data_IF_192100932760
#
_entry.id   IF_192100932760
#
_cell.length_a   1.000
_cell.length_b   1.000
_cell.length_c   1.000
_cell.angle_alpha   90.00
_cell.angle_beta   90.00
_cell.angle_gamma   90.00
#
_symmetry.space_group_name_H-M   'P 1'
#
loop_
_entity.id
_entity.type
_entity.pdbx_description
1 polymer ?
#
# COMPACT_ATOMS: atom_id res chain seq x y z
N UNK A 1 -16.54 -6.08 25.90
CA UNK A 1 -16.09 -6.20 24.33
C UNK A 1 -16.34 -7.93 23.74
N UNK A 2 -14.74 -8.57 24.66
CA UNK A 2 -14.87 -10.02 23.65
C UNK A 2 -15.73 -10.43 24.14
N UNK A 3 -17.06 -11.25 24.90
CA UNK A 3 -17.82 -11.00 25.13
C UNK A 3 -19.39 -11.71 24.50
N UNK A 4 -19.55 -9.62 24.45
CA UNK A 4 -20.08 -9.04 23.39
C UNK A 4 -19.99 -9.45 21.56
N UNK A 5 -18.83 -9.76 21.41
CA UNK A 5 -18.29 -10.04 20.07
C UNK A 5 -18.43 -11.63 20.02
N UNK A 6 -18.08 -12.96 20.93
CA UNK A 6 -18.68 -14.00 20.95
C UNK A 6 -19.98 -14.35 20.84
N UNK A 7 -20.69 -13.53 21.34
CA UNK A 7 -22.51 -13.16 21.65
C UNK A 7 -22.56 -13.44 20.46
N UNK A 8 -22.22 -11.98 19.70
CA UNK A 8 -22.52 -11.80 17.93
C UNK A 8 -22.18 -12.85 16.78
N UNK A 9 -21.53 -13.62 17.29
CA UNK A 9 -21.03 -14.90 16.35
C UNK A 9 -19.54 -14.23 15.82
N UNK A 10 -18.61 -12.89 16.14
CA UNK A 10 -17.82 -12.41 15.66
C UNK A 10 -16.36 -12.95 16.69
N UNK A 11 -15.25 -13.07 15.70
CA UNK A 11 -14.26 -13.19 16.55
C UNK A 11 -13.96 -11.80 16.47
N UNK A 12 -13.05 -10.91 17.95
CA UNK A 12 -12.06 -10.20 18.09
C UNK A 12 -10.83 -10.78 18.05
N UNK A 13 -10.03 -9.86 16.88
CA UNK A 13 -8.42 -10.16 16.74
C UNK A 13 -7.80 -9.06 17.61
N UNK A 14 -7.02 -9.52 18.67
CA UNK A 14 -6.58 -8.83 19.42
C UNK A 14 -4.82 -8.31 18.73
N UNK A 15 -4.58 -7.22 18.65
CA UNK A 15 -3.84 -6.06 17.80
C UNK A 15 -3.10 -5.57 18.13
N UNK A 16 -1.76 -5.42 18.96
CA UNK A 16 -1.22 -3.94 19.48
C UNK A 16 -1.54 -3.36 18.48
N UNK A 17 -1.90 -1.86 18.50
CA UNK A 17 -2.14 -0.90 17.38
C UNK A 17 -1.36 0.16 17.83
N UNK A 18 -0.27 0.97 16.80
CA UNK A 18 0.77 2.00 16.86
C UNK A 18 -0.05 2.72 15.99
N UNK A 19 -0.49 4.00 16.72
CA UNK A 19 -1.48 4.98 15.98
C UNK A 19 0.20 6.17 15.80
N UNK A 20 0.57 6.76 14.83
CA UNK A 20 1.50 7.24 14.40
C UNK A 20 0.75 8.92 14.48
N UNK A 21 -0.19 9.41 13.87
CA UNK A 21 -1.12 10.45 13.51
C UNK A 21 -0.44 11.27 12.39
N UNK A 22 -0.95 11.74 11.43
CA UNK A 22 -0.50 12.55 10.70
C UNK A 22 0.49 13.53 10.28
N UNK A 23 0.46 14.32 11.98
CA UNK A 23 1.40 15.42 12.46
C UNK A 23 2.96 14.84 12.71
N UNK A 24 3.22 13.85 13.17
CA UNK A 24 3.99 13.13 13.14
C UNK A 24 4.37 11.81 11.91
N UNK A 25 3.74 11.70 11.01
CA UNK A 25 4.04 11.71 9.61
C UNK A 25 4.59 12.13 9.02
N UNK A 26 5.07 13.45 8.90
CA UNK A 26 5.60 14.62 8.24
C UNK A 26 7.24 14.20 7.96
N UNK A 27 7.07 14.12 10.16
CA UNK A 27 8.47 14.68 11.06
C UNK A 27 9.63 12.79 10.57
N UNK A 28 8.75 11.92 10.57
CA UNK A 28 9.18 10.58 10.46
C UNK A 28 9.80 10.50 8.84
N UNK A 29 8.94 10.90 7.97
CA UNK A 29 9.01 10.78 6.45
C UNK A 29 10.39 11.73 6.29
N UNK A 30 10.32 13.01 6.90
CA UNK A 30 11.52 13.95 7.18
C UNK A 30 12.86 13.39 7.15
N UNK A 31 12.82 12.38 8.14
CA UNK A 31 13.87 11.91 9.03
C UNK A 31 14.18 10.51 8.37
N UNK A 32 13.36 10.09 7.39
CA UNK A 32 13.94 8.89 6.64
C UNK A 32 14.60 9.05 5.69
N UNK A 33 13.98 10.33 4.66
CA UNK A 33 14.45 11.08 3.66
C UNK A 33 16.58 11.48 3.86
N UNK A 34 16.04 12.29 5.24
CA UNK A 34 17.36 13.11 5.41
C UNK A 34 18.57 11.56 5.33
N UNK A 35 18.06 10.56 6.48
CA UNK A 35 19.10 9.56 6.48
C UNK A 35 19.20 9.29 5.19
N UNK A 36 18.80 8.65 4.44
CA UNK A 36 18.55 8.25 2.81
C UNK A 36 19.62 9.08 2.55
N UNK A 37 19.45 10.36 1.83
CA UNK A 37 20.36 11.33 1.61
C UNK A 37 21.83 11.40 2.22
N UNK A 38 22.01 11.41 3.36
CA UNK A 38 23.42 11.48 4.02
C UNK A 38 24.17 10.12 4.21
N UNK A 39 23.33 9.49 3.69
CA UNK A 39 23.89 7.66 3.35
C UNK A 39 23.97 7.37 1.81
N UNK A 40 24.56 8.93 1.22
CA UNK A 40 24.46 8.40 -0.45
C UNK A 40 23.25 8.10 -0.99
N UNK A 41 22.05 7.90 -1.18
CA UNK A 41 20.89 7.74 -1.63
C UNK A 41 20.88 8.73 -2.69
N UNK A 42 20.39 8.58 -3.77
CA UNK A 42 20.16 10.01 -5.22
C UNK A 42 18.39 9.79 -4.85
N UNK A 43 18.03 11.05 -4.69
CA UNK A 43 16.46 10.74 -4.87
C UNK A 43 15.54 11.99 -5.60
N UNK A 44 15.54 11.49 -6.81
CA UNK A 44 15.02 12.37 -7.73
C UNK A 44 13.52 12.40 -8.03
N UNK A 45 12.86 13.25 -7.41
CA UNK A 45 11.60 13.63 -7.24
C UNK A 45 11.39 14.59 -8.66
N UNK A 46 9.61 14.85 -8.95
CA UNK A 46 9.13 15.18 -10.02
C UNK A 46 9.49 14.43 -11.49
N UNK A 47 9.94 12.77 -10.99
CA UNK A 47 10.07 11.81 -12.34
C UNK A 47 9.16 10.88 -12.20
N UNK A 48 8.76 10.46 -13.68
CA UNK A 48 7.80 9.26 -13.41
C UNK A 48 8.80 8.17 -14.23
N UNK A 49 8.55 7.17 -13.75
CA UNK A 49 9.31 5.72 -14.53
C UNK A 49 7.54 5.46 -16.16
N UNK A 50 8.29 5.51 -17.13
CA UNK A 50 7.53 5.32 -18.32
C UNK A 50 7.80 3.91 -19.09
N UNK A 51 9.20 3.37 -18.42
CA UNK A 51 9.52 2.36 -18.98
C UNK A 51 10.66 1.14 -18.62
N UNK A 52 10.63 0.11 -18.81
CA UNK A 52 12.07 -0.79 -18.89
C UNK A 52 13.04 -1.00 -19.51
N UNK A 53 13.94 -1.00 -19.21
CA UNK A 53 15.57 -1.32 -20.70
C UNK A 53 15.37 -2.92 -20.42
N UNK A 54 15.10 -3.19 -21.50
CA UNK A 54 15.43 -4.93 -20.80
C UNK A 54 16.65 -5.65 -22.11
N UNK A 55 17.12 -5.84 -21.53
CA UNK A 55 18.37 -6.57 -22.73
C UNK A 55 18.78 -8.03 -22.59
N UNK A 56 18.54 -8.82 -23.22
CA UNK A 56 18.70 -10.68 -23.11
C UNK A 56 18.21 -11.05 -21.87
N UNK A 57 16.96 -10.73 -21.80
CA UNK A 57 15.73 -10.95 -20.86
C UNK A 57 16.45 -10.38 -19.75
N UNK A 58 17.25 -9.54 -19.07
CA UNK A 58 17.79 -8.40 -18.23
C UNK A 58 17.33 -7.63 -18.04
N UNK A 59 16.79 -7.09 -16.92
CA UNK A 59 16.31 -5.60 -16.67
C UNK A 59 17.82 -4.91 -16.63
N UNK A 60 18.16 -3.84 -17.21
CA UNK A 60 19.31 -2.72 -17.27
C UNK A 60 19.26 -1.46 -16.48
N UNK A 61 18.13 -1.28 -16.50
CA UNK A 61 17.56 0.05 -16.50
C UNK A 61 15.91 0.35 -16.68
N UNK A 62 16.47 1.45 -16.12
CA UNK A 62 14.64 2.33 -16.58
C UNK A 62 14.78 3.33 -17.35
N UNK A 63 13.51 3.76 -18.24
CA UNK A 63 13.01 5.02 -19.07
C UNK A 63 12.38 5.96 -17.72
N UNK A 64 12.92 7.26 -17.64
CA UNK A 64 12.04 8.08 -16.94
C UNK A 64 12.16 9.36 -17.69
N UNK A 65 10.39 10.13 -17.06
CA UNK A 65 10.26 11.80 -17.39
C UNK A 65 10.11 12.60 -16.58
N UNK A 66 10.23 13.59 -17.00
CA UNK A 66 9.83 15.05 -16.25
C UNK A 66 8.66 15.40 -16.36
N UNK A 67 8.19 15.17 -14.73
CA UNK A 67 6.51 15.36 -14.82
C UNK A 67 6.30 17.00 -15.48
N UNK A 68 7.49 17.87 -14.99
CA UNK A 68 7.17 19.58 -15.86
C UNK A 68 7.52 19.71 -17.78
N UNK A 69 7.79 18.60 -17.77
CA UNK A 69 8.82 19.09 -19.46
C UNK A 69 8.52 17.49 -19.98
N UNK A 70 7.26 17.23 -20.33
CA UNK A 70 6.63 15.75 -20.83
C UNK A 70 7.10 15.64 -22.00
N UNK A 71 7.55 14.41 -22.39
CA UNK A 71 8.24 14.06 -23.52
C UNK A 71 9.73 13.75 -24.08
N UNK A 72 11.02 14.52 -22.66
CA UNK A 72 11.89 14.14 -22.45
C UNK A 72 12.23 12.49 -22.00
N UNK A 73 12.21 11.88 -22.78
CA UNK A 73 12.74 10.30 -22.56
C UNK A 73 14.49 10.49 -21.29
N UNK A 74 14.36 10.03 -20.27
CA UNK A 74 15.48 10.11 -19.38
C UNK A 74 16.23 8.67 -19.55
N UNK A 75 17.00 7.86 -19.69
CA UNK A 75 17.33 6.63 -19.19
C UNK A 75 18.23 6.63 -17.94
N UNK A 76 18.07 5.93 -17.37
CA UNK A 76 18.93 5.57 -16.01
C UNK A 76 19.02 4.13 -15.87
N UNK A 77 20.12 3.96 -16.12
CA UNK A 77 20.70 2.14 -15.65
C UNK A 77 21.09 1.58 -14.41
N UNK A 78 21.31 0.67 -14.51
CA UNK A 78 21.42 0.07 -13.04
C UNK A 78 21.81 -1.67 -12.94
N UNK A 79 22.33 -2.22 -11.96
CA UNK A 79 22.55 -3.18 -11.94
C UNK A 79 22.06 -4.11 -11.54
N UNK A 80 20.99 -3.74 -10.52
CA UNK A 80 20.04 -4.14 -9.98
C UNK A 80 18.21 -3.16 -9.52
N UNK A 81 17.43 -3.15 -10.45
CA UNK A 81 16.32 -2.82 -10.63
C UNK A 81 15.43 -3.49 -9.09
N UNK A 82 14.74 -2.56 -8.51
CA UNK A 82 13.14 -2.95 -7.51
C UNK A 82 12.30 -1.52 -7.91
N UNK A 83 10.70 -2.64 -8.28
CA UNK A 83 9.66 -2.01 -8.71
C UNK A 83 9.05 -1.80 -7.48
N UNK A 84 8.94 -0.77 -6.93
CA UNK A 84 8.04 -0.57 -5.36
C UNK A 84 6.93 0.79 -5.77
N UNK A 85 6.24 0.51 -6.47
CA UNK A 85 4.98 1.60 -7.12
C UNK A 85 4.08 1.78 -6.72
N UNK A 86 3.81 0.90 -5.45
CA UNK A 86 2.87 0.55 -4.50
C UNK A 86 0.93 0.40 -5.43
N UNK A 87 0.13 0.11 -4.94
CA UNK A 87 -1.07 0.37 -5.94
C UNK A 87 -1.77 0.82 -6.44
N UNK A 88 -1.69 1.98 -6.34
CA UNK A 88 -1.73 3.56 -7.58
C UNK A 88 -0.87 2.61 -8.60
N UNK A 89 0.31 2.20 -8.54
CA UNK A 89 1.33 2.13 -9.61
C UNK A 89 0.80 0.98 -10.34
N UNK A 90 -0.29 0.22 -9.77
CA UNK A 90 -0.58 -1.43 -10.22
C UNK A 90 -0.66 -1.65 -11.89
N UNK A 91 -1.44 -0.53 -12.45
CA UNK A 91 -2.00 -0.95 -13.91
C UNK A 91 -0.57 -0.42 -14.35
N UNK A 92 0.08 0.42 -14.40
CA UNK A 92 1.12 0.61 -14.92
C UNK A 92 2.37 -0.39 -15.20
N UNK A 93 2.35 -1.16 -13.92
CA UNK A 93 2.99 -2.54 -13.95
C UNK A 93 2.46 -3.48 -14.78
N UNK A 94 1.20 -3.82 -14.51
CA UNK A 94 0.15 -4.23 -15.48
C UNK A 94 1.01 -4.40 -16.53
N UNK A 95 0.66 -2.60 -17.55
CA UNK A 95 1.03 -2.24 -18.91
C UNK A 95 2.42 -2.80 -19.20
N UNK A 96 3.43 -2.74 -18.28
CA UNK A 96 4.73 -2.75 -18.74
C UNK A 96 5.25 -4.14 -18.55
N UNK A 97 4.25 -5.15 -17.53
CA UNK A 97 4.50 -6.61 -17.97
C UNK A 97 3.98 -6.77 -18.91
N UNK A 98 2.54 -6.64 -19.77
CA UNK A 98 2.36 -7.43 -20.68
C UNK A 98 3.10 -6.88 -22.02
N UNK A 99 3.69 -5.69 -21.83
CA UNK A 99 4.55 -4.79 -23.26
C UNK A 99 6.15 -5.93 -23.08
N UNK A 100 6.69 -6.36 -22.19
CA UNK A 100 8.05 -6.78 -22.23
C UNK A 100 7.33 -8.46 -22.34
N UNK A 101 6.48 -8.64 -22.34
CA UNK A 101 5.92 -10.40 -21.65
C UNK A 101 6.39 -11.13 -20.60
N UNK A 102 6.04 -10.47 -19.36
CA UNK A 102 6.71 -10.60 -18.00
C UNK A 102 5.53 -11.69 -17.57
N UNK A 103 5.45 -12.97 -17.57
CA UNK A 103 4.17 -13.08 -16.90
C UNK A 103 3.94 -12.36 -15.42
N UNK A 104 2.73 -11.84 -15.54
CA UNK A 104 1.86 -11.51 -14.66
C UNK A 104 0.48 -12.39 -13.80
N UNK A 105 0.29 -11.79 -12.60
CA UNK A 105 -1.41 -12.66 -12.09
C UNK A 105 -2.12 -11.24 -10.97
N UNK A 106 -3.27 -11.19 -11.58
CA UNK A 106 -3.80 -10.39 -10.54
C UNK A 106 -4.10 -11.10 -9.36
N UNK A 107 -3.40 -10.02 -8.13
CA UNK A 107 -3.88 -10.60 -6.53
C UNK A 107 -4.87 -10.39 -6.00
N UNK A 108 -5.67 -11.58 -5.25
CA UNK A 108 -6.84 -11.36 -4.30
C UNK A 108 -6.54 -9.19 -3.87
N UNK A 109 -8.06 -8.96 -3.62
CA UNK A 109 -8.65 -8.01 -3.12
C UNK A 109 -9.72 -8.00 -1.92
N UNK A 110 -9.23 -7.77 -1.19
CA UNK A 110 -10.45 -7.32 -0.19
C UNK A 110 -11.85 -6.04 -0.39
N UNK A 111 -12.87 -6.33 -1.07
CA UNK A 111 -13.79 -5.75 -1.34
C UNK A 111 -14.96 -5.47 -0.02
N UNK A 112 -15.13 -4.19 0.39
CA UNK A 112 -15.83 -4.00 1.25
C UNK A 112 -16.67 -2.89 1.19
N UNK A 113 -17.64 -2.21 2.33
CA UNK A 113 -18.12 -0.86 2.85
C UNK A 113 -17.56 -0.08 3.65
N UNK A 114 -17.52 1.54 3.29
CA UNK A 114 -17.25 1.78 5.15
C UNK A 114 -18.90 2.00 5.63
N UNK A 115 -19.02 1.75 6.91
CA UNK A 115 -19.76 1.39 7.92
C UNK A 115 -19.35 2.58 9.08
N UNK A 116 -20.72 3.76 8.80
CA UNK A 116 -20.63 4.74 10.07
C UNK A 116 -21.52 4.79 11.20
N UNK A 117 -20.90 4.88 11.60
CA UNK A 117 -21.94 4.97 13.45
C UNK A 117 -21.33 5.80 14.63
N UNK A 118 -22.70 5.90 15.34
CA UNK A 118 -22.59 7.21 16.40
C UNK A 118 -21.17 6.82 17.29
N UNK A 119 -20.58 7.96 17.50
CA UNK A 119 -19.31 7.53 18.55
C UNK A 119 -20.10 7.30 19.92
N UNK A 120 -21.00 7.67 20.11
CA UNK A 120 -21.87 7.19 21.40
C UNK A 120 -22.09 5.43 21.21
N UNK A 121 -22.22 4.87 20.39
CA UNK A 121 -21.68 2.85 20.54
C UNK A 121 -20.57 2.63 20.21
N UNK A 122 -19.65 3.39 19.76
CA UNK A 122 -18.29 2.85 19.18
C UNK A 122 -17.37 3.39 20.37
N UNK A 123 -17.47 3.99 21.46
CA UNK A 123 -16.45 4.67 22.36
C UNK A 123 -16.39 3.96 23.49
N UNK A 124 -16.74 3.20 23.63
CA UNK A 124 -16.63 2.16 24.38
C UNK A 124 -15.77 0.80 23.86
N UNK A 125 -15.90 1.27 22.72
CA UNK A 125 -14.99 -0.13 21.99
C UNK A 125 -13.21 1.18 21.62
N UNK A 126 -13.80 1.93 21.15
CA UNK A 126 -12.53 2.77 21.39
C UNK A 126 -11.68 2.89 21.97
N UNK A 127 -12.24 2.90 23.41
CA UNK A 127 -11.22 3.97 24.86
C UNK A 127 -11.06 2.56 25.26
N UNK A 128 -11.16 1.27 24.81
CA UNK A 128 -9.95 0.27 25.44
C UNK A 128 -9.35 -0.57 24.01
N UNK A 129 -9.74 -0.32 22.71
CA UNK A 129 -9.15 -0.70 21.82
C UNK A 129 -8.83 0.49 20.84
N UNK A 130 -7.57 1.38 20.10
CA UNK A 130 -7.59 2.28 19.36
C UNK A 130 -8.46 2.30 18.50
N UNK A 131 -8.34 0.93 17.89
CA UNK A 131 -9.41 0.26 16.39
C UNK A 131 -9.69 -1.41 17.08
N UNK A 132 -11.16 -1.60 16.79
CA UNK A 132 -11.37 -2.99 16.81
C UNK A 132 -11.12 -4.32 15.65
N UNK A 133 -10.94 -4.93 15.09
CA UNK A 133 -10.55 -5.98 14.19
C UNK A 133 -11.38 -6.93 14.31
N UNK A 134 -12.61 -7.18 13.95
CA UNK A 134 -13.83 -8.18 13.93
C UNK A 134 -13.84 -8.94 13.16
N UNK A 135 -13.91 -9.98 13.09
CA UNK A 135 -13.91 -11.27 11.95
C UNK A 135 -15.37 -11.72 12.29
N UNK A 136 -16.27 -11.90 10.70
CA UNK A 136 -17.31 -12.51 11.03
C UNK A 136 -17.68 -13.81 10.12
N UNK A 137 -18.88 -14.57 9.40
CA UNK A 137 -18.93 -15.07 8.86
C UNK A 137 -20.74 -15.27 8.84
N UNK A 138 -21.20 -13.97 8.10
CA UNK A 138 -22.90 -13.72 8.54
C UNK A 138 -23.62 -14.62 6.95
N UNK A 139 -24.91 -14.89 7.93
CA UNK A 139 -25.99 -15.66 6.78
C UNK A 139 -26.61 -14.92 5.72
N UNK A 140 -26.80 -15.82 4.56
CA UNK A 140 -27.01 -16.75 4.33
C UNK A 140 -25.53 -17.41 3.50
N UNK A 141 -24.15 -16.23 3.24
CA UNK A 141 -23.47 -16.87 2.81
C UNK A 141 -22.31 -17.43 3.35
N UNK A 142 -22.18 -17.17 4.20
CA UNK A 142 -21.03 -17.66 5.04
C UNK A 142 -19.61 -17.39 4.56
N UNK A 143 -19.38 -16.30 4.15
CA UNK A 143 -18.45 -15.83 3.74
C UNK A 143 -17.72 -15.28 4.61
N UNK A 144 -15.74 -15.25 4.69
CA UNK A 144 -15.29 -14.43 5.71
C UNK A 144 -15.72 -13.17 5.73
N UNK A 145 -16.07 -12.31 6.24
CA UNK A 145 -16.04 -10.77 6.57
C UNK A 145 -15.43 -10.20 7.71
N UNK A 146 -14.71 -9.26 7.49
CA UNK A 146 -13.80 -8.60 8.51
C UNK A 146 -13.99 -6.73 8.60
N UNK A 147 -13.71 -6.52 9.70
CA UNK A 147 -13.05 -5.20 9.62
C UNK A 147 -12.00 -4.71 9.55
N UNK A 148 -11.60 -3.69 9.07
CA UNK A 148 -10.26 -3.36 7.90
C UNK A 148 -10.02 -2.20 9.13
#
# INVERSE_FOLDING_TARGET
IRSLAIQAGLKLVDCPIRHLGTEKAHELYLSIQTFLAENGVEMIFGRECSNLIIENDVCTGVITNDVMNPGLEIPVSGDTIVLATGRRGAEWLEQICSLHNIFHQPGTVDIGVRVEVRNEIMEHVNNVLYESKLVGYPKPFKNKVRTF
#
